data_IF_624920829962
#
_entry.id   IF_624920829962
#
_cell.length_a   1.000
_cell.length_b   1.000
_cell.length_c   1.000
_cell.angle_alpha   90.00
_cell.angle_beta   90.00
_cell.angle_gamma   90.00
#
_symmetry.space_group_name_H-M   'P 1'
#
loop_
_entity.id
_entity.type
_entity.pdbx_description
1 polymer ?
#
# COMPACT_ATOMS: atom_id res chain seq x y z
N UNK A 1 -7.06 -2.01 -21.63
CA UNK A 1 -7.74 -1.23 -20.22
C UNK A 1 -7.75 -0.07 -20.10
N UNK A 2 -8.87 1.20 -19.91
CA UNK A 2 -8.38 2.42 -19.65
C UNK A 2 -8.80 2.84 -18.44
N UNK A 3 -7.81 3.17 -17.44
CA UNK A 3 -8.00 3.89 -16.25
C UNK A 3 -7.01 4.54 -15.70
N UNK A 4 -7.52 5.54 -15.28
CA UNK A 4 -6.63 6.32 -14.44
C UNK A 4 -6.42 6.08 -12.55
N UNK A 5 -5.48 6.40 -11.74
CA UNK A 5 -5.12 6.67 -10.63
C UNK A 5 -5.30 8.43 -10.24
N UNK A 6 -6.04 8.91 -9.36
CA UNK A 6 -6.65 9.77 -8.80
C UNK A 6 -6.36 10.10 -7.50
N UNK A 7 -6.40 10.89 -6.34
CA UNK A 7 -6.68 10.82 -5.26
C UNK A 7 -7.98 10.62 -4.88
N UNK A 8 -8.46 9.85 -3.71
CA UNK A 8 -10.00 9.83 -3.16
C UNK A 8 -10.22 11.08 -2.50
N UNK A 9 -11.56 10.92 -2.43
CA UNK A 9 -13.00 12.03 -2.61
C UNK A 9 -13.61 11.65 -1.40
N UNK A 10 -14.05 12.38 -0.41
CA UNK A 10 -15.22 11.62 0.71
C UNK A 10 -16.07 11.02 -0.42
N UNK A 11 -16.43 11.42 -1.33
CA UNK A 11 -17.60 10.58 -2.33
C UNK A 11 -17.41 8.97 -2.68
N UNK A 12 -15.87 8.83 -2.69
CA UNK A 12 -15.37 7.53 -3.10
C UNK A 12 -15.32 6.15 -1.56
N UNK A 13 -15.88 7.24 -0.35
CA UNK A 13 -15.42 6.51 1.17
C UNK A 13 -16.52 4.75 0.80
N UNK A 14 -17.24 4.93 0.84
CA UNK A 14 -19.16 3.96 0.46
C UNK A 14 -17.68 2.42 -0.69
N UNK A 15 -17.13 2.84 -1.80
CA UNK A 15 -16.89 1.98 -2.37
C UNK A 15 -15.73 1.46 -2.11
N UNK A 16 -14.56 2.05 -1.39
CA UNK A 16 -13.12 2.06 -0.77
C UNK A 16 -13.55 1.17 0.28
N UNK A 17 -14.52 1.35 1.16
CA UNK A 17 -14.91 0.44 2.16
C UNK A 17 -15.34 -1.27 1.73
N UNK A 18 -15.98 -0.89 0.52
CA UNK A 18 -16.56 -2.37 0.05
C UNK A 18 -14.95 -3.18 -0.68
N UNK A 19 -14.21 -2.06 -1.49
CA UNK A 19 -12.99 -2.80 -1.81
C UNK A 19 -11.94 -3.80 -0.24
N UNK A 20 -12.19 -2.85 0.88
CA UNK A 20 -11.11 -3.58 1.66
C UNK A 20 -11.79 -4.53 1.90
N UNK A 21 -13.34 -4.65 2.20
CA UNK A 21 -13.74 -6.05 2.82
C UNK A 21 -13.94 -7.04 1.76
N UNK A 22 -14.07 -6.75 0.84
CA UNK A 22 -13.34 -8.12 -0.58
C UNK A 22 -11.97 -8.95 -0.32
N UNK A 23 -11.53 -8.04 0.78
CA UNK A 23 -9.91 -8.84 1.18
C UNK A 23 -9.84 -9.49 2.36
N UNK A 24 -11.27 -9.58 2.75
CA UNK A 24 -11.42 -10.13 4.17
C UNK A 24 -11.39 -12.03 3.79
N UNK A 25 -10.59 -12.52 4.77
CA UNK A 25 -10.81 -14.07 4.63
C UNK A 25 -9.74 -14.59 3.39
N UNK A 26 -9.42 -13.80 2.43
CA UNK A 26 -7.67 -14.11 1.72
C UNK A 26 -6.86 -14.61 2.46
N UNK A 27 -6.11 -15.34 1.73
CA UNK A 27 -4.82 -15.88 2.39
C UNK A 27 -3.75 -14.86 2.42
N UNK A 28 -3.16 -14.68 3.46
CA UNK A 28 -2.26 -13.79 3.96
C UNK A 28 -2.75 -12.21 4.08
N UNK A 29 -3.89 -11.95 4.81
CA UNK A 29 -4.78 -10.93 4.81
C UNK A 29 -5.67 -11.02 6.20
N UNK A 30 -4.78 -9.84 6.92
CA UNK A 30 -5.18 -10.11 8.15
C UNK A 30 -6.29 -9.31 8.31
N UNK A 31 -6.79 -8.94 7.76
CA UNK A 31 -8.09 -7.36 7.61
C UNK A 31 -9.11 -8.07 8.46
N UNK A 32 -10.22 -7.46 8.74
CA UNK A 32 -11.69 -7.48 9.54
C UNK A 32 -12.92 -6.66 8.77
N UNK A 33 -13.52 -6.76 9.25
CA UNK A 33 -14.38 -5.24 9.48
C UNK A 33 -14.53 -4.05 10.23
N UNK A 34 -13.25 -4.19 10.79
CA UNK A 34 -12.98 -2.74 11.32
C UNK A 34 -11.55 -1.95 11.09
N UNK A 35 -10.52 -3.39 10.22
CA UNK A 35 -9.04 -2.36 9.95
C UNK A 35 -9.20 -3.08 8.33
N UNK A 36 -9.00 -2.36 7.38
CA UNK A 36 -9.09 -1.11 7.31
C UNK A 36 -10.47 -0.40 7.36
N UNK A 37 -11.04 0.75 7.99
CA UNK A 37 -12.17 1.20 7.27
C UNK A 37 -12.43 2.74 8.17
N UNK A 38 -13.46 2.95 8.43
CA UNK A 38 -13.88 4.33 8.30
C UNK A 38 -12.50 5.27 9.06
N UNK A 39 -12.21 5.10 10.06
CA UNK A 39 -10.89 5.93 10.78
C UNK A 39 -9.56 5.88 9.89
N UNK A 40 -9.47 4.97 9.11
CA UNK A 40 -8.42 4.64 8.16
C UNK A 40 -8.50 5.85 7.25
N UNK A 41 -10.15 5.75 6.63
CA UNK A 41 -10.12 6.59 5.26
C UNK A 41 -9.51 7.81 6.05
N UNK A 42 -10.74 8.03 6.73
CA UNK A 42 -10.50 9.86 7.42
C UNK A 42 -9.07 10.26 7.64
N UNK A 43 -8.29 9.50 8.13
CA UNK A 43 -6.53 9.44 8.43
C UNK A 43 -5.91 9.96 7.13
N UNK A 44 -6.51 8.51 6.12
CA UNK A 44 -5.53 8.85 4.64
C UNK A 44 -6.49 10.26 3.70
N UNK A 45 -7.67 10.45 3.99
CA UNK A 45 -7.84 11.73 3.30
C UNK A 45 -7.52 13.11 4.05
N UNK A 46 -7.13 12.99 5.26
CA UNK A 46 -6.80 14.43 5.66
C UNK A 46 -5.69 14.39 5.54
N UNK A 47 -4.78 14.05 5.65
CA UNK A 47 -3.14 13.84 4.57
C UNK A 47 -3.04 13.56 3.25
N UNK A 48 -4.33 14.12 2.42
CA UNK A 48 -3.95 13.87 0.97
C UNK A 48 -3.35 12.58 0.34
N UNK A 49 -3.50 11.34 1.29
CA UNK A 49 -2.51 10.18 1.12
C UNK A 49 -3.91 8.80 0.70
N UNK A 50 -4.53 9.20 -0.02
CA UNK A 50 -4.95 7.93 -0.54
C UNK A 50 -5.27 7.99 -2.04
N UNK A 51 -5.15 7.08 -2.51
CA UNK A 51 -5.41 6.89 -4.20
C UNK A 51 -5.78 5.40 -4.69
N UNK A 52 -6.86 6.21 -5.78
CA UNK A 52 -7.68 5.16 -6.39
C UNK A 52 -7.73 4.64 -7.65
N UNK A 53 -7.54 3.48 -8.08
CA UNK A 53 -7.52 3.67 -9.70
C UNK A 53 -9.13 3.21 -9.82
N UNK A 54 -9.37 3.83 -11.19
CA UNK A 54 -10.80 3.85 -11.41
C UNK A 54 -10.19 3.49 -12.93
N UNK A 55 -11.67 2.44 -12.90
CA UNK A 55 -12.06 2.15 -14.81
C UNK A 55 -13.67 2.15 -14.74
N UNK A 56 -13.69 3.19 -15.53
CA UNK A 56 -15.27 3.17 -15.67
C UNK A 56 -16.10 3.71 -14.45
N UNK A 57 -15.85 4.66 -14.23
CA UNK A 57 -15.96 5.24 -12.72
C UNK A 57 -16.22 4.39 -11.73
N UNK A 58 -15.42 3.16 -11.57
CA UNK A 58 -15.14 1.84 -10.83
C UNK A 58 -13.71 1.57 -10.37
N UNK A 59 -13.77 1.47 -8.74
CA UNK A 59 -12.84 1.74 -8.17
C UNK A 59 -12.38 0.22 -8.03
N UNK A 60 -10.96 0.24 -8.69
CA UNK A 60 -10.35 -1.43 -8.98
C UNK A 60 -9.42 -1.93 -7.65
N UNK A 61 -8.71 -0.75 -7.19
CA UNK A 61 -8.13 -0.95 -6.74
C UNK A 61 -7.46 0.57 -6.07
N UNK A 62 -6.67 0.53 -4.63
CA UNK A 62 -6.43 1.49 -4.02
C UNK A 62 -4.95 1.45 -2.95
N UNK A 63 -4.16 2.72 -2.98
CA UNK A 63 -2.79 2.45 -1.73
C UNK A 63 -3.10 3.34 -1.11
N UNK A 64 -2.46 3.46 0.22
CA UNK A 64 -2.31 4.54 1.01
C UNK A 64 -0.73 5.23 1.46
N UNK A 65 -0.84 6.07 1.46
CA UNK A 65 0.61 6.73 1.85
C UNK A 65 0.98 6.87 3.46
N UNK A 66 1.16 6.10 4.21
CA UNK A 66 1.17 5.87 5.31
C UNK A 66 2.70 6.85 6.43
N UNK A 67 2.28 7.62 7.68
CA UNK A 67 2.69 8.45 8.45
C UNK A 67 3.20 6.77 9.81
N UNK A 68 3.97 6.09 10.20
CA UNK A 68 3.53 5.40 11.20
C UNK A 68 5.02 5.04 11.87
N UNK A 69 4.86 6.11 13.10
CA UNK A 69 6.02 5.59 14.02
C UNK A 69 6.82 4.80 14.26
N UNK A 70 5.72 4.10 14.90
CA UNK A 70 6.58 2.16 14.81
C UNK A 70 7.23 1.48 14.19
N UNK A 71 6.82 1.89 12.81
CA UNK A 71 7.64 1.20 11.83
C UNK A 71 8.88 2.28 11.27
N UNK A 72 8.82 3.59 11.87
CA UNK A 72 9.51 4.41 11.50
C UNK A 72 10.74 4.17 12.41
N UNK A 73 10.89 3.85 13.56
CA UNK A 73 11.48 3.23 14.75
C UNK A 73 12.49 1.75 14.43
N UNK A 74 12.24 1.25 13.70
CA UNK A 74 12.97 -0.28 13.14
C UNK A 74 14.76 0.52 12.93
N UNK A 75 15.44 -0.42 13.40
CA UNK A 75 16.70 0.23 13.66
C UNK A 75 17.40 -0.12 12.27
N UNK A 76 16.58 -1.02 10.87
CA UNK A 76 17.66 -1.39 10.15
C UNK A 76 17.25 -0.84 8.85
N UNK A 77 16.29 0.73 8.85
CA UNK A 77 16.76 1.27 7.67
C UNK A 77 17.54 1.88 7.27
N UNK A 78 17.71 1.64 6.08
CA UNK A 78 19.14 2.56 5.36
C UNK A 78 18.90 4.60 5.49
N UNK A 79 19.79 4.63 6.61
CA UNK A 79 19.52 6.34 6.49
C UNK A 79 20.05 7.41 5.76
N UNK A 80 20.37 6.88 4.58
CA UNK A 80 21.08 7.54 3.90
C UNK A 80 19.86 7.91 2.44
N UNK A 81 18.72 6.69 2.58
CA UNK A 81 17.17 7.08 1.88
C UNK A 81 16.74 7.88 3.04
N UNK A 82 16.79 8.59 3.81
CA UNK A 82 15.99 9.87 5.02
C UNK A 82 15.85 10.83 3.82
N UNK A 83 14.33 11.47 3.95
CA UNK A 83 13.34 10.94 4.20
C UNK A 83 12.42 9.80 3.65
N UNK A 84 11.81 8.56 4.42
CA UNK A 84 11.04 8.06 3.59
C UNK A 84 9.70 8.12 3.38
N UNK A 85 9.23 7.97 2.65
CA UNK A 85 7.35 7.86 2.53
C UNK A 85 6.89 6.16 2.38
N UNK A 86 5.73 5.92 3.40
CA UNK A 86 5.87 4.56 3.40
C UNK A 86 4.25 4.16 2.47
N UNK A 87 4.36 3.27 1.98
CA UNK A 87 3.06 2.92 1.22
C UNK A 87 2.44 1.46 2.13
N UNK A 88 1.26 1.28 2.37
CA UNK A 88 0.29 1.20 3.16
C UNK A 88 -1.22 0.33 2.24
N UNK A 89 -1.76 -0.81 2.90
CA UNK A 89 -2.98 -0.54 2.79
C UNK A 89 -3.44 -0.69 0.93
N UNK A 90 -2.70 -1.71 0.43
CA UNK A 90 -2.77 -1.79 -1.09
C UNK A 90 -3.54 -2.85 -1.73
N UNK A 91 -4.96 -2.55 -2.01
CA UNK A 91 -6.06 -3.59 -2.20
C UNK A 91 -6.49 -3.26 -4.06
N UNK A 92 -6.84 -4.61 -4.32
CA UNK A 92 -6.99 -4.68 -5.38
C UNK A 92 -8.35 -5.87 -5.03
N UNK A 93 -9.71 -5.59 -6.07
CA UNK A 93 -10.56 -6.12 -6.33
C UNK A 93 -9.95 -7.34 -6.36
N UNK A 94 -10.88 -8.69 -5.77
CA UNK A 94 -10.24 -10.13 -6.56
C UNK A 94 -10.50 -10.68 -7.93
N UNK A 95 -11.65 -10.06 -8.39
CA UNK A 95 -12.40 -10.21 -10.16
C UNK A 95 -11.03 -9.41 -10.86
N UNK A 96 -9.80 -8.64 -10.11
CA UNK A 96 -9.00 -7.66 -10.70
C UNK A 96 -8.05 -8.40 -10.76
N UNK A 97 -7.37 -8.88 -10.18
CA UNK A 97 -6.10 -8.99 -9.45
C UNK A 97 -5.35 -10.18 -10.93
N UNK A 98 -3.98 -10.41 -10.75
CA UNK A 98 -3.57 -10.92 -11.61
C UNK A 98 -3.67 -10.17 -13.14
N UNK A 99 -3.60 -9.07 -13.29
CA UNK A 99 -3.65 -8.09 -13.81
C UNK A 99 -2.69 -6.91 -14.26
N UNK A 100 -1.50 -7.27 -13.05
CA UNK A 100 -0.70 -6.09 -13.05
C UNK A 100 -0.88 -4.50 -12.19
N UNK A 101 -2.44 -5.03 -11.57
CA UNK A 101 -3.17 -3.64 -10.52
C UNK A 101 -2.23 -3.15 -9.78
N UNK A 102 -1.87 -3.98 -8.97
CA UNK A 102 -0.93 -3.65 -7.71
C UNK A 102 0.16 -2.79 -7.96
N UNK A 103 0.96 -3.68 -9.00
CA UNK A 103 2.13 -3.08 -9.41
C UNK A 103 1.93 -1.70 -10.06
N UNK A 104 0.55 -1.02 -10.60
CA UNK A 104 0.32 -0.13 -11.41
C UNK A 104 0.41 1.06 -9.73
N UNK A 105 -0.54 0.54 -8.77
CA UNK A 105 -0.40 1.08 -7.70
C UNK A 105 0.69 1.63 -7.02
N UNK A 106 1.86 0.95 -6.84
CA UNK A 106 2.85 0.80 -5.88
C UNK A 106 3.69 1.55 -7.62
N UNK A 107 3.80 1.64 -8.54
CA UNK A 107 5.02 3.09 -9.20
C UNK A 107 3.79 4.25 -9.26
N UNK A 108 3.31 4.08 -9.53
CA UNK A 108 2.29 5.64 -8.78
C UNK A 108 2.73 5.86 -7.68
N UNK A 109 2.46 5.20 -6.20
CA UNK A 109 3.11 5.53 -5.23
C UNK A 109 4.12 6.16 -4.63
N UNK A 110 5.35 5.47 -5.67
CA UNK A 110 6.39 5.88 -5.28
C UNK A 110 6.65 7.24 -6.12
N UNK A 111 6.42 7.59 -7.45
CA UNK A 111 6.31 8.45 -8.00
C UNK A 111 5.68 9.81 -7.53
N UNK A 112 4.50 9.25 -6.97
CA UNK A 112 4.20 10.37 -5.90
C UNK A 112 4.68 10.68 -4.71
N UNK A 113 5.63 10.04 -4.08
CA UNK A 113 6.42 10.03 -2.96
C UNK A 113 7.88 10.63 -3.95
N UNK A 114 7.95 10.58 -4.84
CA UNK A 114 9.39 11.35 -4.75
C UNK A 114 8.79 12.74 -5.47
N UNK A 115 8.19 13.01 -6.36
CA UNK A 115 7.08 14.41 -6.58
C UNK A 115 7.09 15.06 -4.86
N UNK A 116 6.60 14.61 -4.06
CA UNK A 116 6.79 15.13 -2.51
C UNK A 116 7.69 15.47 -1.91
N UNK A 117 9.12 14.80 -2.31
CA UNK A 117 10.38 15.36 -1.92
C UNK A 117 11.03 14.29 -1.17
N UNK A 118 10.30 12.71 -1.30
CA UNK A 118 10.61 11.84 -0.04
C UNK A 118 11.70 11.59 -0.98
N UNK A 119 13.01 10.76 -0.27
CA UNK A 119 14.23 10.10 -1.11
C UNK A 119 14.20 8.37 -1.20
N UNK A 120 13.26 7.73 0.00
CA UNK A 120 13.62 6.72 -0.14
C UNK A 120 11.51 6.22 -0.10
N UNK A 121 11.62 5.07 0.02
CA UNK A 121 9.97 4.33 -0.20
C UNK A 121 10.65 3.11 1.07
N UNK A 122 9.61 2.58 1.38
CA UNK A 122 9.18 1.74 1.98
C UNK A 122 8.38 1.10 2.07
N UNK A 123 7.73 -0.39 2.53
CA UNK A 123 6.71 -1.16 2.87
C UNK A 123 7.10 -2.15 3.57
N UNK A 124 5.43 -3.05 3.87
CA UNK A 124 5.95 -4.51 4.06
C UNK A 124 5.52 -5.54 3.75
N UNK A 125 5.22 -5.71 3.60
CA UNK A 125 5.21 -7.57 2.41
C UNK A 125 4.98 -8.94 3.64
N UNK A 126 4.21 -9.50 3.96
CA UNK A 126 4.35 -10.60 4.88
C UNK A 126 4.86 -12.08 4.29
N UNK A 127 5.89 -12.13 5.07
CA UNK A 127 6.80 -12.76 4.76
C UNK A 127 6.83 -14.47 4.32
N UNK A 128 5.21 -15.01 4.92
CA UNK A 128 4.66 -15.80 4.14
C UNK A 128 3.80 -16.01 2.97
N UNK A 129 3.69 -14.84 2.21
CA UNK A 129 2.96 -14.80 0.91
C UNK A 129 3.82 -14.59 -0.23
N UNK A 130 4.04 -15.80 -0.66
CA UNK A 130 4.54 -15.67 -1.74
C UNK A 130 4.67 -15.21 -3.14
N UNK A 131 2.96 -15.37 -3.50
CA UNK A 131 2.48 -14.80 -4.45
C UNK A 131 2.56 -12.86 -4.63
N UNK A 132 2.47 -12.29 -3.10
CA UNK A 132 3.07 -11.11 -3.53
C UNK A 132 4.54 -10.62 -3.38
N UNK A 133 5.04 -11.67 -2.78
CA UNK A 133 6.86 -11.26 -2.74
C UNK A 133 7.49 -11.50 -4.39
N UNK A 134 7.44 -12.57 -5.31
CA UNK A 134 7.24 -12.68 -6.36
C UNK A 134 7.00 -11.37 -7.78
N UNK A 135 5.33 -10.53 -7.02
CA UNK A 135 4.73 -10.02 -7.86
C UNK A 135 5.72 -8.38 -7.32
N UNK A 136 6.29 -8.58 -6.71
CA UNK A 136 7.37 -7.14 -6.37
C UNK A 136 8.70 -7.22 -6.51
N UNK A 137 9.04 -8.74 -7.13
CA UNK A 137 10.65 -8.97 -7.39
C UNK A 137 10.93 -7.40 -8.76
N UNK A 138 10.33 -7.41 -9.74
CA UNK A 138 10.62 -6.39 -10.99
C UNK A 138 11.09 -5.04 -10.39
N UNK A 139 10.55 -4.75 -8.83
CA UNK A 139 10.67 -3.73 -8.34
C UNK A 139 12.12 -3.33 -7.31
N UNK A 140 12.79 -4.71 -7.57
CA UNK A 140 14.14 -4.56 -7.12
C UNK A 140 14.51 -4.06 -5.25
N UNK A 141 13.26 -4.07 -4.71
CA UNK A 141 12.96 -3.77 -3.36
C UNK A 141 14.36 -4.50 -2.77
N UNK A 142 15.35 -3.46 -2.16
CA UNK A 142 16.19 -4.47 -1.07
C UNK A 142 15.62 -4.40 0.35
N UNK A 143 15.46 -5.90 0.69
CA UNK A 143 15.13 -6.40 2.20
C UNK A 143 15.90 -5.41 3.47
N UNK A 144 15.63 -4.56 3.90
CA UNK A 144 16.06 -3.88 5.05
C UNK A 144 16.44 -4.48 6.08
N UNK A 145 15.60 -5.30 6.40
CA UNK A 145 15.07 -6.27 7.78
C UNK A 145 13.98 -7.42 7.60
N UNK A 146 13.77 -7.75 9.22
CA UNK A 146 12.17 -8.38 9.18
C UNK A 146 12.05 -8.10 10.50
N UNK A 147 10.80 -7.80 10.78
CA UNK A 147 10.15 -7.35 11.93
C UNK A 147 8.67 -8.26 12.38
N UNK A 148 8.10 -8.68 13.07
CA UNK A 148 7.00 -8.85 13.93
C UNK A 148 5.81 -7.87 14.10
N UNK A 149 5.20 -7.74 13.43
CA UNK A 149 4.02 -6.24 13.98
C UNK A 149 2.81 -6.41 13.37
N UNK A 150 1.88 -5.97 13.70
CA UNK A 150 0.21 -6.84 13.70
C UNK A 150 0.10 -7.97 13.79
N UNK A 151 0.73 -8.89 14.70
CA UNK A 151 0.94 -10.11 14.12
C UNK A 151 0.88 -11.05 13.14
N UNK A 152 1.75 -10.36 12.23
CA UNK A 152 2.28 -11.10 11.22
C UNK A 152 4.30 -11.12 11.32
N UNK A 153 4.59 -11.91 10.69
CA UNK A 153 5.96 -11.88 10.29
C UNK A 153 6.05 -11.03 8.83
N UNK A 154 6.78 -9.51 8.90
CA UNK A 154 6.99 -8.97 7.92
C UNK A 154 8.10 -9.16 7.46
N UNK A 155 8.44 -8.77 5.77
CA UNK A 155 10.07 -8.59 4.95
C UNK A 155 9.71 -6.88 5.06
N UNK A 156 10.50 -6.00 5.70
CA UNK A 156 10.67 -4.88 5.51
C UNK A 156 11.12 -4.39 4.13
N UNK A 157 10.79 -3.99 3.31
CA UNK A 157 11.46 -3.47 1.99
C UNK A 157 12.07 -1.80 1.97
N UNK A 158 12.95 -1.70 1.51
CA UNK A 158 13.06 -0.64 0.85
C UNK A 158 13.47 -0.14 -0.61
N UNK A 159 13.78 1.17 -1.04
CA UNK A 159 14.62 1.58 -2.01
C UNK A 159 14.30 2.73 -2.13
N UNK A 160 15.31 3.48 -2.82
CA UNK A 160 15.40 4.88 -3.29
C UNK A 160 14.55 5.28 -4.60
N UNK A 161 14.22 6.82 -4.25
CA UNK A 161 13.29 7.16 -5.63
C UNK A 161 13.92 7.69 -6.45
#
# INVERSE_FOLDING_TARGET
MDYAIVKAKEEDRAELLSLYKAQIGRECCPWDDEYPGEESIDWDLSRDALFVLKSDGKILAAVSIEEDEDVAAFPFWDKDLEPFGELARLAVLPEWQNRGLANAMLRFGMDELKRRGFKGVRFMVNRTNPKAIRSYAPFEFRVAGECHIYDQDMLCYEKEL
#
